data_IF_123204767840
#
_entry.id   IF_123204767840
#
_cell.length_a   1.000
_cell.length_b   1.000
_cell.length_c   1.000
_cell.angle_alpha   90.00
_cell.angle_beta   90.00
_cell.angle_gamma   90.00
#
_symmetry.space_group_name_H-M   'P 1'
#
loop_
_entity.id
_entity.type
_entity.pdbx_description
1 polymer ?
#
# COMPACT_ATOMS: atom_id res chain seq x y z
N UNK A 1 -0.10 -29.77 -2.52
CA UNK A 1 1.35 -29.31 -1.74
C UNK A 1 2.36 -28.03 -2.17
N UNK A 2 2.18 -27.12 -1.39
CA UNK A 2 2.70 -25.62 -1.62
C UNK A 2 4.44 -26.07 -2.14
N UNK A 3 4.68 -25.49 -3.17
CA UNK A 3 6.30 -25.86 -3.90
C UNK A 3 7.02 -24.40 -2.94
N UNK A 4 8.16 -25.28 -2.24
CA UNK A 4 8.98 -24.72 -1.40
C UNK A 4 10.35 -23.81 -2.46
N UNK A 5 10.13 -22.48 -2.39
CA UNK A 5 11.31 -22.02 -3.21
C UNK A 5 12.50 -21.41 -2.17
N UNK A 6 13.49 -21.79 -2.45
CA UNK A 6 15.20 -21.94 -1.45
C UNK A 6 14.64 -22.16 0.00
N UNK A 7 14.17 -23.27 0.37
CA UNK A 7 13.80 -23.97 1.51
C UNK A 7 12.74 -23.20 2.14
N UNK A 8 12.17 -22.07 2.18
CA UNK A 8 10.99 -21.26 3.05
C UNK A 8 9.68 -21.64 1.95
N UNK A 9 8.39 -21.76 3.10
CA UNK A 9 7.16 -21.14 2.55
C UNK A 9 6.99 -19.55 2.07
N UNK A 10 6.66 -19.93 0.25
CA UNK A 10 6.23 -18.87 0.12
C UNK A 10 4.98 -18.40 0.59
N UNK A 11 4.77 -17.65 1.03
CA UNK A 11 3.21 -16.94 1.76
C UNK A 11 2.90 -16.74 0.20
N UNK A 12 1.60 -17.40 0.08
CA UNK A 12 0.61 -16.98 -1.08
C UNK A 12 0.01 -15.66 -1.22
N UNK A 13 0.15 -14.99 -2.38
CA UNK A 13 -0.09 -13.41 -2.88
C UNK A 13 -1.61 -13.68 -2.10
N UNK A 14 -2.49 -12.64 -1.41
CA UNK A 14 -3.89 -12.51 -1.29
C UNK A 14 -4.03 -11.57 -2.42
N UNK A 15 -3.11 -10.89 -2.97
CA UNK A 15 -4.02 -10.13 -4.26
C UNK A 15 -4.77 -11.33 -4.97
N UNK A 16 -5.95 -10.70 -5.32
CA UNK A 16 -6.45 -11.13 -6.72
C UNK A 16 -5.90 -11.23 -8.09
N UNK A 17 -5.95 -12.60 -7.83
CA UNK A 17 -4.79 -12.90 -8.99
C UNK A 17 -5.34 -12.51 -10.44
N UNK A 18 -4.28 -12.52 -11.34
CA UNK A 18 -4.83 -12.02 -12.82
C UNK A 18 -5.52 -10.52 -12.43
N UNK A 19 -5.63 -9.87 -11.36
CA UNK A 19 -5.93 -8.31 -11.72
C UNK A 19 -5.12 -7.18 -11.64
N UNK A 20 -5.15 -5.84 -13.06
CA UNK A 20 -4.49 -5.08 -12.66
C UNK A 20 -4.87 -4.05 -11.66
N UNK A 21 -4.05 -3.71 -10.80
CA UNK A 21 -3.81 -2.79 -9.47
C UNK A 21 -3.70 -1.41 -10.05
N UNK A 22 -3.92 -1.02 -11.36
CA UNK A 22 -3.63 0.70 -11.39
C UNK A 22 -5.09 0.42 -12.53
N UNK A 23 -6.10 -0.48 -12.85
CA UNK A 23 -7.22 -0.45 -12.91
C UNK A 23 -8.58 0.62 -12.41
N UNK A 24 -9.25 1.37 -12.62
CA UNK A 24 -9.89 1.97 -12.29
C UNK A 24 -10.98 0.93 -11.16
N UNK A 25 -11.35 1.29 -9.92
CA UNK A 25 -12.27 0.78 -8.91
C UNK A 25 -11.85 1.08 -7.74
N UNK A 26 -12.66 0.39 -6.70
CA UNK A 26 -12.11 0.80 -5.10
C UNK A 26 -11.35 -0.04 -4.43
N UNK A 27 -10.39 -0.23 -3.71
CA UNK A 27 -9.28 -0.82 -2.46
C UNK A 27 -9.32 -0.52 -1.72
N UNK A 28 -10.15 -1.41 -0.74
CA UNK A 28 -9.73 -1.57 0.55
C UNK A 28 -8.34 -2.18 0.44
N UNK A 29 -7.10 -1.15 1.65
CA UNK A 29 -6.40 -1.23 1.90
C UNK A 29 -5.87 -1.46 3.35
N UNK A 30 -4.68 -2.14 3.82
CA UNK A 30 -4.10 -2.04 5.33
C UNK A 30 -2.94 -2.13 5.19
N UNK A 31 -1.76 -1.25 6.01
CA UNK A 31 -0.38 -0.99 5.87
C UNK A 31 -0.30 -0.62 7.56
N UNK A 32 0.50 -1.58 7.92
CA UNK A 32 0.88 -1.70 9.63
C UNK A 32 1.94 -1.53 9.71
N UNK A 33 2.42 -1.26 10.98
CA UNK A 33 3.82 -0.75 11.42
C UNK A 33 4.41 -1.83 11.81
N UNK A 34 5.71 -1.59 11.84
CA UNK A 34 6.46 -2.83 11.60
C UNK A 34 6.33 -3.23 13.24
N UNK A 35 6.51 -4.79 13.47
CA UNK A 35 6.37 -5.41 14.21
C UNK A 35 5.14 -5.00 15.31
N UNK A 36 3.64 -4.49 14.38
CA UNK A 36 2.94 -3.75 15.24
C UNK A 36 3.04 -2.68 16.48
N UNK A 37 4.10 -2.24 16.26
CA UNK A 37 4.30 -1.52 17.48
C UNK A 37 3.17 -0.15 17.42
N UNK A 38 2.93 0.21 18.73
CA UNK A 38 1.74 1.12 18.85
C UNK A 38 1.98 2.86 18.24
N UNK A 39 3.21 2.90 17.91
CA UNK A 39 3.87 4.49 17.75
C UNK A 39 2.83 5.47 16.71
N UNK A 40 1.79 5.17 16.33
CA UNK A 40 0.96 5.78 15.90
C UNK A 40 -0.06 6.67 16.48
N UNK A 41 0.11 6.61 17.95
CA UNK A 41 -0.62 6.98 19.13
C UNK A 41 -1.33 5.81 19.81
N UNK A 42 -2.48 6.25 20.26
CA UNK A 42 -3.56 5.25 21.24
C UNK A 42 -4.91 5.75 21.16
N UNK A 43 -6.24 4.30 21.73
CA UNK A 43 -7.05 4.27 21.82
C UNK A 43 -7.58 4.80 23.06
N UNK A 44 -7.99 6.13 23.47
CA UNK A 44 -8.36 6.85 24.73
C UNK A 44 -9.96 6.93 24.13
N UNK A 45 -10.88 6.31 25.39
CA UNK A 45 -12.28 6.43 25.32
C UNK A 45 -12.99 6.81 24.22
N UNK A 46 -12.48 5.28 23.07
CA UNK A 46 -12.50 5.00 22.31
C UNK A 46 -12.86 5.66 20.86
N UNK A 47 -11.63 6.56 21.09
CA UNK A 47 -11.37 7.36 20.27
C UNK A 47 -9.27 7.37 19.69
N UNK A 48 -9.43 7.61 18.24
CA UNK A 48 -7.60 7.43 18.59
C UNK A 48 -7.13 8.77 18.84
N UNK A 49 -6.42 9.36 19.53
CA UNK A 49 -5.51 10.34 20.08
C UNK A 49 -4.05 9.92 19.11
N UNK A 50 -3.94 10.87 18.26
CA UNK A 50 -2.58 10.44 17.52
C UNK A 50 -0.93 10.52 18.46
N UNK A 51 -0.17 10.07 18.09
CA UNK A 51 1.24 10.34 18.33
C UNK A 51 1.70 11.64 17.58
N UNK A 52 3.02 12.32 17.38
CA UNK A 52 3.27 12.96 16.63
C UNK A 52 4.00 12.26 15.18
N UNK A 53 4.14 11.01 15.37
CA UNK A 53 4.51 10.11 14.25
C UNK A 53 3.32 10.22 13.71
N UNK A 54 1.74 9.38 14.35
CA UNK A 54 0.74 9.59 13.59
C UNK A 54 0.30 10.75 12.47
N UNK A 55 0.40 11.91 13.59
CA UNK A 55 -0.08 13.13 13.03
C UNK A 55 0.92 13.38 11.42
N UNK A 56 2.39 13.07 11.50
CA UNK A 56 3.59 12.55 9.84
C UNK A 56 2.51 12.20 9.04
N UNK A 57 2.23 10.57 9.87
CA UNK A 57 1.74 9.93 8.70
C UNK A 57 0.21 10.83 8.73
N UNK A 58 -0.76 11.11 8.87
CA UNK A 58 -1.67 11.58 8.66
C UNK A 58 -1.61 12.71 7.81
N UNK A 59 -0.29 13.44 7.59
CA UNK A 59 -0.54 14.84 7.02
C UNK A 59 0.06 14.15 5.31
N UNK A 60 1.42 12.94 5.42
CA UNK A 60 1.69 12.59 4.38
C UNK A 60 0.62 11.88 3.67
N UNK A 61 -0.46 11.45 4.39
CA UNK A 61 -1.29 10.24 3.79
C UNK A 61 -2.37 11.41 3.23
N UNK A 62 -2.83 12.49 3.61
CA UNK A 62 -3.45 13.48 2.63
C UNK A 62 -3.01 13.83 1.39
N UNK A 63 -1.58 14.44 1.56
CA UNK A 63 -0.61 15.05 0.54
C UNK A 63 -1.04 14.06 -0.39
N UNK A 64 -0.70 12.35 -0.19
CA UNK A 64 -0.33 11.39 -1.22
C UNK A 64 -1.75 11.50 -2.28
N UNK A 65 -2.96 12.15 -1.92
CA UNK A 65 -4.41 12.27 -2.89
C UNK A 65 -4.00 14.03 -3.35
N UNK A 66 -3.66 14.64 -3.12
CA UNK A 66 -3.15 15.85 -3.31
C UNK A 66 -2.36 15.81 -4.47
N UNK A 67 -1.54 15.39 -4.59
CA UNK A 67 -0.22 14.75 -5.79
C UNK A 67 -1.01 14.11 -6.56
N UNK A 68 -1.51 13.29 -6.53
CA UNK A 68 -1.93 12.28 -7.12
C UNK A 68 -3.44 12.35 -7.74
N UNK A 69 -3.27 12.63 -8.93
CA UNK A 69 -5.19 12.94 -9.21
C UNK A 69 -5.59 11.81 -9.77
N UNK A 70 -5.01 10.74 -10.09
CA UNK A 70 -5.99 9.42 -10.06
C UNK A 70 -6.21 8.70 -8.46
N UNK A 71 -5.63 9.42 -7.74
CA UNK A 71 -6.54 8.72 -6.60
C UNK A 71 -7.59 9.61 -5.60
N UNK A 72 -8.58 8.79 -5.69
CA UNK A 72 -9.58 9.60 -4.80
C UNK A 72 -9.82 8.94 -3.35
N UNK A 73 -9.60 9.44 -2.56
CA UNK A 73 -9.87 9.02 -1.11
C UNK A 73 -11.09 9.08 -0.53
N UNK A 74 -11.09 8.07 -0.06
CA UNK A 74 -13.33 7.73 0.58
C UNK A 74 -13.33 7.59 2.15
N UNK A 75 -13.11 6.46 3.00
CA UNK A 75 -12.67 6.11 4.14
C UNK A 75 -12.12 5.96 4.62
N UNK A 76 -11.07 6.58 5.91
CA UNK A 76 -9.92 5.80 6.37
C UNK A 76 -9.72 6.36 7.92
N UNK A 77 -9.71 5.59 8.54
CA UNK A 77 -8.75 5.25 9.86
C UNK A 77 -7.25 5.22 10.59
N UNK A 78 -6.39 6.26 10.73
CA UNK A 78 -5.35 5.79 11.43
C UNK A 78 -5.38 5.07 12.73
N UNK A 79 -4.97 3.70 12.97
CA UNK A 79 -5.04 3.39 14.90
C UNK A 79 -3.67 3.33 14.68
N UNK A 80 -3.92 2.55 16.55
CA UNK A 80 -2.28 2.75 16.88
C UNK A 80 -1.04 2.11 16.00
N UNK A 81 -1.17 0.65 15.89
CA UNK A 81 -0.30 0.16 14.61
C UNK A 81 -0.44 0.01 13.27
N UNK A 82 -1.49 0.45 12.98
CA UNK A 82 -1.97 0.40 11.57
C UNK A 82 -2.72 1.11 11.14
N UNK A 83 -3.03 1.16 9.53
CA UNK A 83 -4.14 2.01 8.73
C UNK A 83 -5.00 1.57 8.05
N UNK A 84 -6.36 1.97 8.11
CA UNK A 84 -7.34 0.76 7.25
C UNK A 84 -8.05 2.61 6.06
N UNK A 85 -7.87 1.75 4.51
CA UNK A 85 -8.62 2.73 3.78
C UNK A 85 -9.61 2.13 2.56
N UNK A 86 -10.38 2.80 2.25
CA UNK A 86 -10.87 2.70 1.33
C UNK A 86 -10.12 4.00 0.15
N UNK A 87 -9.69 3.43 -0.88
CA UNK A 87 -9.09 4.50 -2.01
C UNK A 87 -9.21 3.71 -3.44
N UNK A 88 -10.03 4.99 -4.27
CA UNK A 88 -10.51 4.10 -5.50
C UNK A 88 -9.45 5.29 -6.58
N UNK A 89 -8.82 4.35 -7.27
CA UNK A 89 -8.19 4.31 -8.68
C UNK A 89 -9.29 4.93 -10.06
N UNK A 90 -8.85 6.01 -10.08
CA UNK A 90 -9.94 6.71 -11.28
C UNK A 90 -9.32 7.57 -12.43
N UNK A 91 -9.05 6.73 -13.29
CA UNK A 91 -8.00 7.09 -14.62
C UNK A 91 -9.18 8.49 -15.75
N UNK A 92 -10.37 8.27 -15.81
CA UNK A 92 -11.37 8.72 -16.07
C UNK A 92 -10.90 10.47 -16.35
N UNK A 93 -10.24 11.14 -15.54
CA UNK A 93 -9.80 12.33 -15.62
C UNK A 93 -9.01 12.76 -16.64
N UNK A 94 -7.90 12.06 -17.10
CA UNK A 94 -7.08 11.82 -18.45
C UNK A 94 -7.35 11.40 -19.31
N UNK A 95 -8.31 11.81 -20.27
CA UNK A 95 -8.12 11.84 -21.65
C UNK A 95 -7.21 12.93 -21.80
N UNK A 96 -5.86 12.88 -22.34
CA UNK A 96 -5.49 13.35 -23.15
C UNK A 96 -3.71 12.95 -23.56
N UNK A 97 -3.08 12.84 -22.26
CA UNK A 97 -1.37 12.75 -22.80
C UNK A 97 -0.56 11.35 -22.25
N UNK A 98 -1.57 10.08 -22.22
CA UNK A 98 -0.54 8.60 -21.93
C UNK A 98 -1.27 8.23 -23.20
N UNK A 99 -0.82 8.73 -24.64
CA UNK A 99 -0.92 7.25 -25.44
C UNK A 99 0.07 5.65 -25.10
N UNK A 100 -0.56 5.68 -24.45
CA UNK A 100 -0.19 3.71 -23.88
C UNK A 100 -0.28 3.19 -25.43
N UNK A 101 1.22 3.19 -25.65
CA UNK A 101 1.70 2.18 -27.00
C UNK A 101 1.10 0.90 -26.75
N UNK A 102 0.01 0.32 -27.42
CA UNK A 102 -0.79 -0.74 -27.69
C UNK A 102 0.08 -1.85 -27.37
N UNK A 103 0.19 -3.34 -27.08
CA UNK A 103 0.90 -3.91 -26.63
C UNK A 103 1.08 -4.64 -27.98
N UNK A 104 2.06 -5.18 -28.73
CA UNK A 104 2.13 -5.62 -30.03
C UNK A 104 1.40 -6.69 -29.89
N UNK A 105 0.30 -7.13 -31.21
CA UNK A 105 -0.59 -8.20 -31.40
C UNK A 105 0.30 -9.24 -31.48
N UNK A 106 -0.52 -10.47 -31.35
CA UNK A 106 0.22 -11.68 -31.02
C UNK A 106 0.83 -12.65 -32.40
N UNK A 107 0.51 -11.98 -33.51
CA UNK A 107 1.34 -11.97 -35.18
C UNK A 107 3.06 -11.85 -34.92
N UNK A 108 3.14 -10.88 -34.45
CA UNK A 108 4.82 -10.30 -34.77
C UNK A 108 5.51 -11.43 -33.53
N UNK A 109 5.23 -12.24 -33.07
CA UNK A 109 5.61 -13.30 -32.14
C UNK A 109 6.52 -14.14 -32.96
N UNK A 110 5.97 -14.44 -34.27
CA UNK A 110 6.46 -16.00 -34.80
C UNK A 110 7.44 -16.01 -35.73
N UNK A 111 8.02 -14.58 -35.94
CA UNK A 111 9.67 -14.61 -36.57
C UNK A 111 10.56 -14.30 -36.47
N UNK A 112 10.41 -14.12 -34.99
CA UNK A 112 11.86 -13.87 -33.99
C UNK A 112 12.46 -14.75 -33.18
N UNK A 113 11.70 -16.59 -33.00
CA UNK A 113 12.43 -17.27 -32.44
C UNK A 113 13.79 -18.07 -32.03
N UNK A 114 14.27 -17.82 -33.61
CA UNK A 114 15.74 -18.50 -33.78
C UNK A 114 16.51 -17.22 -32.92
N UNK A 115 16.13 -15.93 -32.80
CA UNK A 115 17.47 -14.88 -32.34
C UNK A 115 17.87 -15.01 -30.82
N UNK A 116 16.81 -15.55 -29.90
CA UNK A 116 16.68 -15.34 -28.36
C UNK A 116 17.64 -16.18 -27.59
N UNK A 117 18.20 -17.02 -27.93
CA UNK A 117 18.44 -18.39 -27.23
C UNK A 117 19.89 -18.21 -26.58
N UNK A 118 20.44 -17.15 -26.65
CA UNK A 118 21.80 -16.94 -26.17
C UNK A 118 21.75 -15.68 -25.07
N UNK A 119 20.70 -15.02 -24.72
CA UNK A 119 20.38 -13.87 -23.47
C UNK A 119 20.40 -14.69 -22.34
N UNK A 120 21.29 -14.49 -21.31
CA UNK A 120 21.34 -15.14 -19.98
C UNK A 120 20.66 -14.06 -19.10
N UNK A 121 19.42 -14.43 -18.45
CA UNK A 121 18.10 -13.94 -18.60
C UNK A 121 18.58 -12.99 -16.93
N UNK A 122 19.36 -11.87 -16.85
CA UNK A 122 19.09 -11.34 -15.71
C UNK A 122 17.87 -11.03 -15.10
N UNK A 123 17.81 -11.86 -13.84
CA UNK A 123 16.39 -11.37 -13.38
C UNK A 123 15.58 -9.67 -13.37
N UNK A 124 14.83 -9.70 -13.83
CA UNK A 124 14.28 -8.39 -14.28
C UNK A 124 13.67 -8.20 -12.41
N UNK A 125 14.07 -6.85 -12.05
CA UNK A 125 13.01 -6.26 -10.74
C UNK A 125 11.66 -6.55 -11.12
N UNK A 126 10.97 -7.15 -9.83
CA UNK A 126 9.63 -6.46 -10.16
C UNK A 126 8.97 -5.13 -10.21
N UNK A 127 8.89 -4.88 -11.67
CA UNK A 127 8.78 -3.25 -12.25
C UNK A 127 7.45 -3.10 -11.55
N UNK A 128 7.60 -1.92 -10.74
CA UNK A 128 6.28 -1.47 -10.23
C UNK A 128 5.34 -0.80 -11.15
N UNK A 129 4.20 -0.77 -11.33
CA UNK A 129 3.43 0.24 -12.56
C UNK A 129 2.81 1.10 -11.76
N UNK A 130 3.47 2.65 -12.91
CA UNK A 130 3.22 3.53 -11.94
C UNK A 130 1.20 3.89 -11.78
N UNK A 131 1.28 4.41 -11.17
CA UNK A 131 -0.46 4.95 -11.16
C UNK A 131 -1.27 3.88 -10.33
N UNK A 132 -0.46 2.58 -9.63
CA UNK A 132 -1.07 1.85 -8.92
C UNK A 132 -1.41 1.59 -7.54
N UNK A 133 -2.10 1.35 -6.88
CA UNK A 133 -1.92 1.35 -5.57
C UNK A 133 -0.95 0.65 -4.72
N UNK A 134 0.17 -0.24 -5.86
CA UNK A 134 1.69 -0.48 -5.58
C UNK A 134 2.83 0.93 -5.33
N UNK A 135 2.14 1.35 -6.42
CA UNK A 135 3.27 2.80 -6.58
C UNK A 135 2.70 3.84 -5.46
N UNK A 136 1.87 3.89 -5.52
CA UNK A 136 1.22 4.94 -4.36
C UNK A 136 1.35 4.29 -2.58
N UNK A 137 1.17 3.29 -2.60
CA UNK A 137 1.69 2.94 -1.32
C UNK A 137 3.13 2.99 -0.87
N UNK A 138 4.12 2.99 -1.81
CA UNK A 138 5.70 2.82 -1.80
C UNK A 138 5.95 4.27 -1.74
N UNK A 139 5.63 4.96 -2.34
CA UNK A 139 5.67 6.26 -2.25
C UNK A 139 5.32 7.16 -1.18
N UNK A 140 3.88 6.84 -0.24
CA UNK A 140 3.87 7.11 0.80
C UNK A 140 4.90 6.75 2.14
N UNK A 141 4.82 5.19 2.10
CA UNK A 141 5.48 4.76 3.21
C UNK A 141 7.19 5.18 2.98
N UNK A 142 7.29 5.68 1.65
CA UNK A 142 8.75 6.27 1.64
C UNK A 142 8.97 7.79 2.02
N UNK A 143 7.90 8.24 2.38
CA UNK A 143 7.76 9.93 2.43
C UNK A 143 7.52 10.14 3.61
N UNK A 144 6.61 8.96 4.27
CA UNK A 144 6.56 9.10 6.11
C UNK A 144 7.63 8.80 6.46
N UNK A 145 8.77 7.81 6.09
CA UNK A 145 10.10 7.44 6.79
C UNK A 145 10.97 8.88 6.57
N UNK A 146 10.99 9.63 5.63
CA UNK A 146 11.50 11.18 5.17
C UNK A 146 11.26 11.48 6.26
N UNK A 147 9.96 12.00 6.33
CA UNK A 147 9.44 12.85 7.62
C UNK A 147 9.44 12.70 8.68
N UNK A 148 9.65 11.49 9.11
CA UNK A 148 9.94 10.82 10.39
C UNK A 148 11.30 11.11 10.93
N UNK A 149 12.09 10.58 10.24
CA UNK A 149 13.65 10.96 10.44
C UNK A 149 13.71 12.32 10.34
N UNK A 150 13.69 13.38 9.02
CA UNK A 150 13.73 14.67 9.64
C UNK A 150 13.51 15.02 11.12
N UNK A 151 12.00 14.69 11.79
CA UNK A 151 11.36 15.08 13.25
C UNK A 151 12.19 14.42 13.72
N UNK A 152 12.60 13.30 13.90
CA UNK A 152 13.83 12.58 14.86
C UNK A 152 14.92 13.49 15.08
N UNK A 153 15.74 14.26 13.92
CA UNK A 153 16.64 14.83 13.70
C UNK A 153 16.54 16.58 14.34
N UNK A 154 15.32 17.01 13.72
CA UNK A 154 14.58 18.45 14.75
C UNK A 154 14.39 18.31 15.99
N UNK A 155 13.79 16.73 16.66
CA UNK A 155 13.37 17.05 18.17
C UNK A 155 14.34 16.67 18.74
N UNK A 156 15.70 16.01 18.27
CA UNK A 156 17.14 15.22 18.65
C UNK A 156 16.62 14.58 19.47
N UNK A 157 15.59 13.13 19.06
CA UNK A 157 15.59 11.95 19.51
C UNK A 157 16.69 10.94 19.70
N UNK A 158 16.49 10.16 20.99
CA UNK A 158 17.37 8.84 20.95
C UNK A 158 16.85 7.64 20.27
N UNK A 159 16.29 7.52 19.48
CA UNK A 159 15.85 6.73 18.28
C UNK A 159 16.27 6.48 17.21
N UNK A 160 16.61 4.84 16.75
CA UNK A 160 17.12 4.76 15.55
C UNK A 160 15.95 5.12 14.49
N UNK A 161 16.57 5.78 13.44
CA UNK A 161 16.35 6.50 12.13
C UNK A 161 15.69 5.14 11.69
N UNK A 162 14.43 5.11 10.67
CA UNK A 162 14.07 4.28 9.49
C UNK A 162 14.70 4.48 8.35
N UNK A 163 14.66 3.21 7.68
CA UNK A 163 15.84 2.93 6.50
C UNK A 163 15.41 1.68 6.46
N UNK A 164 16.64 0.96 5.53
CA UNK A 164 15.95 -0.63 4.37
C UNK A 164 16.38 -1.50 5.56
N UNK A 165 16.85 -1.45 6.43
CA UNK A 165 17.38 -2.26 7.81
C UNK A 165 16.22 -2.22 8.76
N UNK A 166 15.69 -0.87 9.24
CA UNK A 166 14.68 -0.53 10.29
C UNK A 166 13.74 0.12 9.39
N UNK A 167 12.77 -1.10 9.72
CA UNK A 167 11.34 -0.50 8.64
C UNK A 167 10.35 0.38 9.76
N UNK A 168 10.08 1.50 9.36
CA UNK A 168 8.62 1.96 10.21
C UNK A 168 7.37 1.06 9.99
N UNK A 169 7.13 0.61 8.46
CA UNK A 169 5.72 0.32 8.68
C UNK A 169 6.53 -1.32 7.99
N UNK A 170 5.52 -2.22 8.05
CA UNK A 170 5.83 -3.70 7.28
C UNK A 170 6.18 -3.71 5.66
N UNK A 171 7.33 -4.21 5.40
CA UNK A 171 7.72 -4.70 4.07
C UNK A 171 6.35 -4.08 2.79
N UNK A 172 5.69 -5.06 3.21
CA UNK A 172 3.81 -5.38 2.47
C UNK A 172 3.24 -4.56 2.77
N UNK A 173 1.72 -4.88 2.10
CA UNK A 173 0.60 -4.45 2.92
C UNK A 173 -0.53 -5.26 2.62
N UNK A 174 -1.53 -5.41 2.81
CA UNK A 174 -2.87 -6.03 2.59
C UNK A 174 -3.56 -5.16 1.78
N UNK A 175 -4.46 -5.37 0.43
CA UNK A 175 -5.14 -5.33 -0.08
C UNK A 175 -6.27 -5.97 -0.96
N UNK A 176 -7.46 -5.29 -1.15
CA UNK A 176 -8.65 -6.03 -1.59
C UNK A 176 -9.82 -5.44 -2.14
N UNK A 177 -10.03 -5.87 -3.82
CA UNK A 177 -10.70 -5.03 -4.65
C UNK A 177 -12.22 -5.66 -4.12
N UNK A 178 -12.79 -4.21 -3.98
CA UNK A 178 -14.32 -3.76 -3.33
C UNK A 178 -15.32 -3.96 -4.93
N UNK A 179 -15.85 -4.54 -5.17
CA UNK A 179 -16.82 -5.50 -6.04
C UNK A 179 -17.66 -4.64 -6.55
N UNK A 180 -18.37 -4.60 -4.78
CA UNK A 180 -20.19 -4.46 -4.84
C UNK A 180 -20.62 -3.23 -3.99
N UNK A 181 -21.90 -2.56 -3.97
CA UNK A 181 -22.20 -1.11 -3.39
C UNK A 181 -22.32 -2.23 -1.14
N UNK A 182 -22.47 -2.97 -1.31
CA UNK A 182 -22.70 -4.17 0.09
C UNK A 182 -21.17 -4.11 0.43
N UNK A 183 -20.98 -4.85 -0.34
CA UNK A 183 -19.53 -4.78 0.57
C UNK A 183 -18.56 -3.24 0.81
N UNK A 184 -18.45 -2.04 -0.05
CA UNK A 184 -18.37 -1.17 0.21
C UNK A 184 -18.84 -0.43 1.45
N UNK A 185 -19.87 -0.64 1.75
CA UNK A 185 -21.18 -0.35 2.51
C UNK A 185 -20.33 -0.82 4.17
N UNK A 186 -19.78 -2.14 4.47
CA UNK A 186 -19.48 -2.84 5.26
C UNK A 186 -17.70 -2.57 5.50
N UNK A 187 -17.51 -2.24 4.23
CA UNK A 187 -16.00 -1.87 4.96
C UNK A 187 -15.86 -0.50 5.63
N UNK A 188 -16.57 0.08 5.12
CA UNK A 188 -17.19 1.53 5.39
C UNK A 188 -17.23 1.31 6.83
N UNK A 189 -17.99 1.00 7.31
CA UNK A 189 -18.70 0.75 8.49
C UNK A 189 -17.90 0.45 9.96
N UNK A 190 -16.72 -0.60 9.08
CA UNK A 190 -15.69 -1.26 9.68
C UNK A 190 -14.70 -0.68 9.96
N UNK A 191 -14.33 0.57 8.92
CA UNK A 191 -13.54 1.09 8.89
C UNK A 191 -13.74 2.23 10.53
N UNK A 192 -14.81 3.14 10.38
CA UNK A 192 -15.25 3.69 11.06
C UNK A 192 -15.43 3.54 12.64
N UNK A 193 -16.10 2.03 12.85
CA UNK A 193 -15.81 1.56 14.33
C UNK A 193 -14.99 0.91 14.67
N UNK A 194 -13.78 0.91 13.94
CA UNK A 194 -12.10 0.47 14.85
C UNK A 194 -12.26 0.48 15.57
N UNK A 195 -11.98 2.10 15.46
CA UNK A 195 -11.45 2.92 17.07
C UNK A 195 -12.33 2.58 18.68
N UNK A 196 -13.44 1.69 18.13
CA UNK A 196 -14.45 1.18 19.43
C UNK A 196 -14.29 -0.12 19.34
N UNK A 197 -13.57 -0.92 18.34
CA UNK A 197 -13.31 -2.29 18.18
C UNK A 197 -11.98 -2.81 18.76
N UNK A 198 -11.25 -1.35 18.81
CA UNK A 198 -9.44 -1.60 18.84
C UNK A 198 -9.13 -3.32 19.95
N UNK A 199 -10.18 -3.18 21.25
CA UNK A 199 -9.92 -4.26 22.38
C UNK A 199 -10.06 -5.72 21.43
N UNK A 200 -10.28 -5.97 20.31
CA UNK A 200 -11.08 -7.23 19.65
C UNK A 200 -10.24 -6.69 18.43
N UNK A 201 -9.60 -6.15 18.11
CA UNK A 201 -9.05 -5.95 16.42
C UNK A 201 -7.61 -7.20 16.55
N UNK A 202 -7.83 -8.02 15.69
CA UNK A 202 -6.39 -8.86 15.51
C UNK A 202 -5.27 -8.53 14.94
N UNK A 203 -5.40 -7.11 14.79
CA UNK A 203 -4.09 -6.31 14.39
C UNK A 203 -3.45 -6.13 15.71
N UNK A 204 -3.74 -6.04 16.97
CA UNK A 204 -3.59 -5.95 17.60
C UNK A 204 -2.46 -5.86 18.62
N UNK A 205 -2.78 -7.45 18.94
CA UNK A 205 -1.73 -7.68 19.89
C UNK A 205 -0.49 -9.39 18.89
N UNK A 206 -0.71 -9.88 17.86
CA UNK A 206 0.05 -10.58 16.92
C UNK A 206 1.54 -9.87 16.06
#
# INVERSE_FOLDING_TARGET
MSEKYKKRYRVASHRKLNWNYSANGYYFITIITQNRVCNLGEIKNNRMILSEFGEIVKEEWLKSFQIRSELIQHEDIIMPNHIHAIVEINQSGKRNDLKIKRPPKREDYQQNHEKFRHLKIKRNRPIRLPQSISSFIAGFKSSVNTKIDDYIDEQQLNIPKYNRNNHFFQPNYHDHVIRDDDEYQSIKYYIRFNPKNWNYDRLKDE
#
